data_IF_666652581633
#
_entry.id   IF_666652581633
#
_cell.length_a   1.000
_cell.length_b   1.000
_cell.length_c   1.000
_cell.angle_alpha   90.00
_cell.angle_beta   90.00
_cell.angle_gamma   90.00
#
_symmetry.space_group_name_H-M   'P 1'
#
loop_
_entity.id
_entity.type
_entity.pdbx_description
1 polymer ?
#
# COMPACT_ATOMS: atom_id res chain seq x y z
N UNK A 1 -48.80 -14.40 -58.90
CA UNK A 1 -48.15 -13.93 -57.82
C UNK A 1 -46.90 -13.69 -57.20
N UNK A 2 -45.98 -13.50 -56.85
CA UNK A 2 -45.15 -14.03 -55.40
C UNK A 2 -44.59 -12.57 -54.68
N UNK A 3 -45.07 -12.83 -54.05
CA UNK A 3 -45.38 -11.91 -52.49
C UNK A 3 -43.78 -11.96 -51.59
N UNK A 4 -42.49 -11.26 -52.20
CA UNK A 4 -41.15 -11.33 -51.13
C UNK A 4 -41.37 -10.87 -50.11
N UNK A 5 -41.26 -11.71 -49.05
CA UNK A 5 -41.36 -11.53 -47.49
C UNK A 5 -40.07 -10.94 -47.46
N UNK A 6 -39.64 -9.59 -46.89
CA UNK A 6 -38.50 -9.32 -46.54
C UNK A 6 -38.40 -9.18 -45.20
N UNK A 7 -37.91 -10.22 -44.61
CA UNK A 7 -37.34 -9.92 -42.68
C UNK A 7 -36.54 -8.93 -42.67
N UNK A 8 -36.84 -7.98 -41.45
CA UNK A 8 -36.36 -7.14 -41.04
C UNK A 8 -35.42 -7.03 -40.20
N UNK A 9 -34.03 -7.65 -39.82
CA UNK A 9 -33.32 -7.96 -38.88
C UNK A 9 -32.84 -6.46 -38.12
N UNK A 10 -33.76 -6.62 -36.69
CA UNK A 10 -33.13 -5.10 -35.85
C UNK A 10 -31.81 -6.04 -35.00
N UNK A 11 -30.64 -5.40 -35.93
CA UNK A 11 -29.74 -5.76 -34.44
C UNK A 11 -29.28 -4.59 -33.17
N UNK A 12 -29.96 -5.13 -32.55
CA UNK A 12 -29.72 -5.08 -30.97
C UNK A 12 -27.75 -4.21 -31.33
N UNK A 13 -27.49 -3.39 -31.20
CA UNK A 13 -26.18 -3.27 -30.97
C UNK A 13 -26.00 -2.71 -29.23
N UNK A 14 -25.33 -3.95 -28.83
CA UNK A 14 -24.88 -4.15 -27.17
C UNK A 14 -24.03 -3.45 -27.41
N UNK A 15 -23.85 -2.21 -26.28
CA UNK A 15 -22.74 -1.88 -25.98
C UNK A 15 -22.61 -2.15 -24.78
N UNK A 16 -21.34 -3.09 -24.71
CA UNK A 16 -20.38 -3.55 -23.80
C UNK A 16 -19.58 -2.60 -23.20
N UNK A 17 -19.79 -2.05 -22.03
CA UNK A 17 -18.79 -0.91 -21.66
C UNK A 17 -17.77 -1.86 -20.78
N UNK A 18 -16.68 -2.12 -21.29
CA UNK A 18 -15.21 -2.54 -20.46
C UNK A 18 -16.35 -2.60 -18.84
N UNK A 19 -16.00 -3.12 -17.96
CA UNK A 19 -15.50 -2.95 -16.93
C UNK A 19 -14.02 -3.12 -16.84
N UNK A 20 -13.73 -2.06 -16.59
CA UNK A 20 -12.35 -2.01 -16.01
C UNK A 20 -11.98 -2.98 -15.28
N UNK A 21 -10.75 -3.29 -14.88
CA UNK A 21 -10.35 -4.61 -14.32
C UNK A 21 -9.91 -3.43 -12.93
N UNK A 22 -10.12 -4.63 -11.99
CA UNK A 22 -9.96 -3.46 -10.80
C UNK A 22 -7.95 -3.73 -10.39
N UNK A 23 -8.09 -2.06 -9.96
CA UNK A 23 -6.43 -1.84 -10.00
C UNK A 23 -5.53 -2.87 -8.55
N UNK A 24 -4.64 -3.90 -8.84
CA UNK A 24 -4.06 -4.26 -8.01
C UNK A 24 -2.76 -3.43 -7.75
N UNK A 25 -2.79 -3.52 -6.03
CA UNK A 25 -2.29 -2.30 -4.87
C UNK A 25 -1.86 -3.80 -3.87
N UNK A 26 -0.20 -3.90 -4.41
CA UNK A 26 0.23 -4.41 -3.40
C UNK A 26 1.10 -3.97 -2.14
N UNK A 27 0.45 -3.89 -0.45
CA UNK A 27 0.92 -3.19 0.29
C UNK A 27 2.24 -4.18 0.79
N UNK A 28 3.41 -3.74 0.50
CA UNK A 28 4.52 -4.54 0.26
C UNK A 28 5.33 -3.70 1.69
N UNK A 29 5.60 -4.41 3.19
CA UNK A 29 6.57 -3.90 4.23
C UNK A 29 6.54 -4.99 5.03
N UNK A 30 6.76 -4.10 6.41
CA UNK A 30 7.52 -5.13 7.56
C UNK A 30 5.69 -5.71 8.36
N UNK A 31 6.17 -5.24 9.75
CA UNK A 31 5.04 -5.59 11.16
C UNK A 31 4.22 -4.81 10.42
N UNK A 32 4.93 -2.92 10.43
CA UNK A 32 3.97 -1.86 9.81
C UNK A 32 3.07 -2.08 9.17
N UNK A 33 3.40 -3.07 8.20
CA UNK A 33 2.32 -3.09 6.64
C UNK A 33 1.75 -4.64 7.60
N UNK A 34 2.52 -5.63 7.76
CA UNK A 34 1.61 -7.05 8.35
C UNK A 34 0.58 -7.00 9.00
N UNK A 35 1.05 -6.21 10.34
CA UNK A 35 1.09 -6.77 12.12
C UNK A 35 1.66 -6.15 13.14
N UNK A 36 0.89 -5.99 14.33
CA UNK A 36 -0.18 -5.34 14.31
C UNK A 36 -0.69 -4.10 13.34
N UNK A 37 -1.62 -3.85 12.74
CA UNK A 37 -2.06 -2.73 12.42
C UNK A 37 -3.41 -2.77 11.58
N UNK A 38 -4.60 -1.47 11.63
CA UNK A 38 -5.65 -1.27 10.88
C UNK A 38 -6.26 -0.42 10.02
N UNK A 39 -4.62 0.00 9.77
CA UNK A 39 -4.66 1.18 8.69
C UNK A 39 -5.00 0.83 7.00
N UNK A 40 -4.64 -0.82 6.92
CA UNK A 40 -5.04 -0.60 5.89
C UNK A 40 -6.65 -1.42 5.20
N UNK A 41 -7.70 -1.41 6.76
CA UNK A 41 -9.39 -1.52 6.80
C UNK A 41 -9.89 -0.33 6.91
N UNK A 42 -8.72 0.69 7.77
CA UNK A 42 -9.06 2.20 7.26
C UNK A 42 -9.13 2.54 6.10
N UNK A 43 -7.82 2.76 5.30
CA UNK A 43 -7.72 2.82 4.36
C UNK A 43 -8.54 2.19 3.02
N UNK A 44 -8.89 0.94 3.32
CA UNK A 44 -10.14 0.43 2.22
C UNK A 44 -11.39 0.63 2.37
N UNK A 45 -12.07 1.44 3.63
CA UNK A 45 -12.90 1.94 4.67
C UNK A 45 -13.29 3.41 3.04
N UNK A 46 -12.36 4.10 3.48
CA UNK A 46 -11.95 5.14 3.05
C UNK A 46 -12.22 5.42 1.56
N UNK A 47 -11.66 4.31 0.89
CA UNK A 47 -11.61 4.04 -0.52
C UNK A 47 -13.48 4.02 -0.92
N UNK A 48 -13.83 3.07 -0.04
CA UNK A 48 -15.24 2.30 -0.77
C UNK A 48 -16.17 3.55 -0.20
N UNK A 49 -16.02 4.19 0.86
CA UNK A 49 -17.02 5.52 1.14
C UNK A 49 -16.75 6.53 0.07
N UNK A 50 -15.64 6.79 -0.58
CA UNK A 50 -15.55 7.63 -1.26
C UNK A 50 -15.92 7.19 -3.13
N UNK A 51 -16.50 5.86 -3.33
CA UNK A 51 -17.09 5.12 -4.63
C UNK A 51 -15.96 4.59 -5.10
N UNK A 52 -14.64 4.47 -4.65
CA UNK A 52 -13.73 3.44 -5.14
C UNK A 52 -14.40 1.92 -5.50
N UNK A 53 -14.45 1.34 -6.23
CA UNK A 53 -15.19 0.05 -6.18
C UNK A 53 -13.97 -0.91 -6.49
N UNK A 54 -13.01 -0.60 -7.80
CA UNK A 54 -12.18 -1.12 -8.40
C UNK A 54 -11.22 -0.98 -7.50
N UNK A 55 -10.66 -1.53 -6.67
CA UNK A 55 -9.66 -1.56 -6.23
C UNK A 55 -9.45 -3.09 -5.76
N UNK A 56 -8.49 -4.31 -5.77
CA UNK A 56 -7.63 -5.37 -5.31
C UNK A 56 -6.70 -4.84 -4.77
N UNK A 57 -6.85 -5.35 -3.61
CA UNK A 57 -5.39 -5.45 -2.41
C UNK A 57 -4.71 -7.04 -2.14
N UNK A 58 -3.39 -7.20 -2.57
CA UNK A 58 -2.68 -8.40 -3.66
C UNK A 58 -1.35 -8.86 -2.48
N UNK A 59 -1.10 -10.06 -2.04
CA UNK A 59 -0.12 -9.92 -1.54
C UNK A 59 -0.04 -11.53 -1.61
N UNK A 60 0.56 -12.32 -0.64
CA UNK A 60 1.21 -13.92 -0.13
C UNK A 60 0.19 -13.88 1.04
N UNK A 61 0.01 -12.95 1.94
CA UNK A 61 -0.41 -12.91 3.35
C UNK A 61 -1.35 -12.53 3.15
N UNK A 62 -2.70 -13.42 3.94
CA UNK A 62 -4.21 -12.52 3.64
C UNK A 62 -4.29 -11.70 5.07
N UNK A 63 -5.80 -10.87 4.86
CA UNK A 63 -5.95 -9.84 5.61
C UNK A 63 -6.23 -10.02 6.98
N UNK A 64 -5.63 -9.49 7.82
CA UNK A 64 -5.19 -9.98 9.40
C UNK A 64 -6.44 -8.64 10.29
N UNK A 65 -6.73 -9.44 11.37
CA UNK A 65 -7.96 -8.92 11.94
C UNK A 65 -8.01 -8.01 12.34
N UNK A 66 -9.10 -6.81 12.20
CA UNK A 66 -9.15 -5.29 12.76
C UNK A 66 -10.52 -5.14 13.06
N UNK A 67 -11.39 -6.13 12.99
CA UNK A 67 -13.11 -6.46 13.25
C UNK A 67 -13.89 -5.31 12.03
N UNK A 68 -13.22 -4.60 10.93
CA UNK A 68 -13.24 -4.02 9.84
C UNK A 68 -13.45 -5.57 8.98
N UNK A 69 -15.02 -5.70 8.10
CA UNK A 69 -14.48 -6.03 7.05
C UNK A 69 -13.78 -5.63 5.56
N UNK A 70 -12.75 -6.00 5.26
CA UNK A 70 -12.01 -4.92 4.04
C UNK A 70 -11.39 -6.41 3.46
N UNK A 71 -11.05 -5.68 2.00
CA UNK A 71 -10.18 -6.57 1.51
C UNK A 71 -8.68 -6.06 2.20
N UNK A 72 -7.92 -6.98 2.07
CA UNK A 72 -6.73 -6.97 2.97
C UNK A 72 -5.23 -7.72 2.91
N UNK A 73 -5.34 -8.10 1.33
CA UNK A 73 -4.24 -9.39 0.50
C UNK A 73 -3.05 -8.25 1.17
N UNK A 74 -2.01 -8.94 1.38
CA UNK A 74 -0.90 -7.87 1.68
C UNK A 74 0.53 -8.93 2.02
N UNK A 75 1.51 -8.06 1.72
CA UNK A 75 3.19 -8.36 1.51
C UNK A 75 4.19 -8.22 2.87
N UNK A 76 3.04 -7.84 3.67
CA UNK A 76 3.51 -7.50 5.23
C UNK A 76 4.26 -8.44 6.19
N UNK A 77 5.95 -8.96 6.09
CA UNK A 77 6.41 -9.44 6.80
C UNK A 77 7.17 -8.68 7.92
N UNK A 78 6.32 -9.41 9.15
CA UNK A 78 7.07 -8.85 10.70
C UNK A 78 8.52 -8.87 10.42
N UNK A 79 9.46 -8.37 11.26
CA UNK A 79 10.99 -8.42 11.05
C UNK A 79 11.39 -8.57 10.56
N UNK A 80 11.24 -8.30 8.61
CA UNK A 80 11.63 -8.08 7.77
C UNK A 80 12.63 -6.95 7.25
N UNK A 81 14.09 -7.32 6.82
CA UNK A 81 14.77 -6.08 6.61
C UNK A 81 14.40 -6.21 4.73
N UNK A 82 14.77 -4.86 4.12
CA UNK A 82 14.82 -4.49 3.04
C UNK A 82 16.07 -4.38 2.61
N UNK A 83 17.03 -4.54 3.16
CA UNK A 83 18.58 -5.32 2.87
C UNK A 83 18.47 -6.90 2.82
N UNK A 84 18.03 -7.63 2.96
CA UNK A 84 17.73 -8.84 2.60
C UNK A 84 16.59 -9.42 1.87
N UNK A 85 15.48 -8.78 1.82
CA UNK A 85 14.65 -8.64 0.68
C UNK A 85 15.46 -8.44 -0.77
N UNK A 86 16.91 -7.50 -0.57
CA UNK A 86 17.24 -7.49 -1.70
C UNK A 86 18.25 -8.33 -2.13
N UNK A 87 18.90 -8.29 -0.66
CA UNK A 87 19.61 -9.19 -1.10
C UNK A 87 19.84 -10.89 -1.20
N UNK A 88 18.42 -11.12 -0.55
CA UNK A 88 18.49 -12.79 -0.88
C UNK A 88 17.04 -12.84 -2.08
N UNK A 89 16.99 -12.10 -2.79
CA UNK A 89 16.00 -11.53 -3.81
C UNK A 89 14.84 -11.91 -4.24
N UNK A 90 13.94 -11.64 -2.69
CA UNK A 90 12.72 -12.50 -2.72
C UNK A 90 11.20 -11.56 -3.57
N UNK A 91 11.52 -10.34 -3.85
CA UNK A 91 10.46 -9.45 -4.50
C UNK A 91 10.14 -10.09 -5.87
N UNK A 92 10.90 -10.62 -6.65
CA UNK A 92 10.18 -11.07 -8.18
C UNK A 92 9.32 -12.38 -7.90
N UNK A 93 9.34 -12.96 -6.74
CA UNK A 93 8.91 -14.12 -5.86
C UNK A 93 7.28 -13.57 -6.27
N UNK A 94 7.03 -12.52 -5.12
CA UNK A 94 5.99 -11.93 -4.73
C UNK A 94 5.18 -11.08 -5.91
N UNK A 95 5.86 -10.45 -6.55
CA UNK A 95 5.41 -10.04 -8.19
C UNK A 95 5.09 -10.75 -9.00
N UNK A 96 5.53 -11.88 -9.35
CA UNK A 96 4.99 -12.84 -9.80
C UNK A 96 3.88 -13.82 -9.53
N UNK A 97 3.73 -13.54 -8.21
CA UNK A 97 2.01 -14.54 -7.72
C UNK A 97 1.17 -13.96 -7.58
N UNK A 98 1.24 -12.69 -7.69
CA UNK A 98 0.21 -11.49 -7.37
C UNK A 98 0.35 -10.38 -8.81
N UNK A 99 0.65 -10.30 -9.60
CA UNK A 99 1.19 -9.19 -10.82
C UNK A 99 0.40 -7.62 -10.31
N UNK A 100 0.95 -7.30 -9.58
CA UNK A 100 0.45 -5.89 -8.54
C UNK A 100 0.55 -4.85 -9.79
N UNK A 101 -0.44 -3.76 -10.11
CA UNK A 101 -0.12 -2.44 -10.85
C UNK A 101 0.43 -1.66 -9.93
N UNK A 102 0.48 -1.36 -8.69
CA UNK A 102 1.13 -0.48 -7.95
C UNK A 102 1.36 -1.17 -6.93
N UNK A 103 2.73 -0.89 -6.16
CA UNK A 103 3.38 -1.28 -4.71
C UNK A 103 3.64 -0.20 -4.12
N UNK A 104 2.81 -0.16 -2.66
CA UNK A 104 2.61 1.06 -1.91
C UNK A 104 3.76 0.45 -0.98
N UNK A 105 5.04 0.85 -0.37
CA UNK A 105 5.91 -0.06 0.15
C UNK A 105 6.34 1.18 1.72
N UNK A 106 5.91 0.12 2.84
CA UNK A 106 6.09 0.82 3.65
C UNK A 106 7.37 -0.26 4.53
N UNK A 107 8.62 -0.26 3.93
CA UNK A 107 10.24 -1.29 3.90
C UNK A 107 11.12 -0.61 4.82
N UNK A 108 11.24 -1.12 6.26
CA UNK A 108 12.97 -0.80 6.78
C UNK A 108 12.50 -1.57 8.24
N UNK A 109 11.55 -1.20 8.72
CA UNK A 109 11.51 -0.98 10.51
C UNK A 109 12.86 -1.53 11.30
N UNK A 110 13.09 -2.83 10.57
CA UNK A 110 14.13 -3.69 10.72
C UNK A 110 15.58 -4.09 10.52
N UNK A 111 15.60 -3.23 9.38
CA UNK A 111 17.06 -2.20 9.07
C UNK A 111 17.02 -1.01 9.53
N UNK A 112 15.67 -0.69 10.08
CA UNK A 112 15.47 0.38 10.82
C UNK A 112 14.71 0.56 12.25
N UNK A 113 15.65 -0.26 12.85
CA UNK A 113 15.73 0.15 13.97
C UNK A 113 16.87 -0.01 14.90
N UNK A 114 18.03 -0.68 13.85
CA UNK A 114 19.18 0.20 13.40
C UNK A 114 19.66 0.51 12.06
N UNK A 115 19.19 1.44 11.33
CA UNK A 115 18.07 2.83 11.77
C UNK A 115 18.08 3.27 10.37
N UNK A 116 16.70 4.08 10.09
CA UNK A 116 16.11 4.72 8.87
C UNK A 116 14.94 5.01 8.27
N UNK A 117 14.23 4.76 7.11
CA UNK A 117 12.96 6.52 6.98
C UNK A 117 11.84 5.20 7.21
N UNK A 118 11.01 5.73 8.40
CA UNK A 118 9.70 4.80 8.74
C UNK A 118 8.74 6.01 9.56
N UNK A 119 7.82 5.84 9.96
CA UNK A 119 7.28 6.46 11.19
C UNK A 119 8.27 7.11 11.84
N UNK A 120 8.10 8.24 13.20
CA UNK A 120 8.95 8.42 13.80
C UNK A 120 9.10 7.54 14.97
N UNK A 121 10.12 7.16 15.16
CA UNK A 121 10.32 6.12 16.54
C UNK A 121 11.36 6.64 17.63
N UNK A 122 11.11 6.33 18.89
CA UNK A 122 11.69 6.70 19.90
C UNK A 122 11.84 5.37 20.76
N UNK A 123 11.86 4.04 20.61
CA UNK A 123 12.13 3.43 21.96
C UNK A 123 12.67 3.85 23.08
N UNK A 124 12.55 2.97 24.11
CA UNK A 124 13.52 3.33 25.43
C UNK A 124 15.23 2.31 25.16
N UNK A 125 15.97 3.07 25.27
CA UNK A 125 17.16 2.51 25.42
C UNK A 125 17.53 3.22 23.99
N UNK A 126 17.15 3.97 23.03
CA UNK A 126 17.63 4.07 21.66
C UNK A 126 17.78 5.37 21.63
N UNK A 127 18.54 6.68 22.11
CA UNK A 127 18.67 7.66 21.55
C UNK A 127 18.93 8.73 20.14
N UNK A 128 19.73 7.78 19.72
CA UNK A 128 20.01 7.94 18.26
C UNK A 128 18.45 7.45 17.45
N UNK A 129 17.75 6.91 17.61
CA UNK A 129 16.71 5.89 16.58
C UNK A 129 16.31 7.02 15.92
N UNK A 130 15.12 8.26 16.15
CA UNK A 130 14.76 9.20 15.48
C UNK A 130 15.98 10.14 14.76
N UNK A 131 17.24 10.14 15.23
CA UNK A 131 17.88 10.82 14.31
C UNK A 131 18.23 10.17 13.17
N UNK A 132 18.54 9.20 13.05
CA UNK A 132 19.01 8.33 11.94
C UNK A 132 17.62 7.94 11.37
N UNK A 133 16.66 7.92 12.10
CA UNK A 133 15.32 7.73 10.86
C UNK A 133 15.53 8.97 10.35
N UNK A 134 15.05 10.26 10.86
CA UNK A 134 15.65 11.49 9.74
C UNK A 134 16.50 11.63 8.85
N UNK A 135 17.97 11.04 9.01
CA UNK A 135 18.84 11.13 8.07
C UNK A 135 18.51 10.31 6.92
N UNK A 136 17.95 8.93 6.79
CA UNK A 136 17.60 7.75 5.42
C UNK A 136 15.64 9.20 5.58
N UNK A 137 15.69 9.70 5.96
CA UNK A 137 14.37 10.40 5.62
C UNK A 137 14.40 11.22 4.57
N UNK A 138 15.51 12.24 4.67
CA UNK A 138 16.28 13.22 3.67
C UNK A 138 16.85 12.65 2.37
N UNK A 139 17.36 11.05 2.19
CA UNK A 139 17.55 10.74 0.99
C UNK A 139 16.50 10.38 0.37
N UNK A 140 15.67 9.83 0.76
CA UNK A 140 14.83 8.90 0.08
C UNK A 140 13.96 10.23 -1.52
N UNK A 141 13.90 11.29 -1.32
CA UNK A 141 13.63 12.36 -1.84
C UNK A 141 14.66 12.58 -3.24
N UNK A 142 15.94 12.52 -3.07
CA UNK A 142 16.71 12.25 -4.07
C UNK A 142 16.93 10.70 -4.54
N UNK A 143 16.54 9.93 -3.81
CA UNK A 143 17.17 8.52 -4.65
C UNK A 143 15.54 8.14 -5.23
N UNK A 144 14.20 8.75 -5.01
CA UNK A 144 13.15 8.38 -6.11
C UNK A 144 13.30 9.11 -6.80
N UNK A 145 13.91 10.59 -6.80
CA UNK A 145 13.72 11.13 -8.28
C UNK A 145 15.14 10.71 -8.88
N UNK A 146 15.81 10.29 -8.55
CA UNK A 146 16.96 9.64 -9.17
C UNK A 146 16.69 7.91 -9.79
N UNK A 147 15.32 7.51 -9.56
CA UNK A 147 14.43 5.83 -10.12
C UNK A 147 13.75 6.47 -10.43
N UNK A 148 12.92 7.14 -10.45
CA UNK A 148 11.73 7.88 -11.16
C UNK A 148 11.56 7.32 -12.57
N UNK A 149 10.65 7.14 -12.94
CA UNK A 149 10.38 6.94 -14.90
C UNK A 149 8.82 7.60 -15.15
N UNK A 150 8.81 7.61 -16.26
CA UNK A 150 7.35 8.05 -17.00
C UNK A 150 7.16 6.27 -17.12
N UNK A 151 7.52 5.48 -17.18
CA UNK A 151 7.09 4.10 -17.26
C UNK A 151 6.40 3.37 -16.25
N UNK A 152 7.84 3.53 -15.13
CA UNK A 152 6.97 3.33 -13.73
C UNK A 152 7.69 4.43 -12.55
N UNK A 153 6.86 5.65 -11.98
CA UNK A 153 6.47 6.44 -11.53
C UNK A 153 6.66 5.93 -9.84
N UNK A 154 7.90 7.14 -9.23
CA UNK A 154 8.13 6.50 -7.84
C UNK A 154 8.03 7.59 -7.07
N UNK A 155 6.49 7.63 -6.09
CA UNK A 155 6.18 8.80 -5.74
C UNK A 155 6.68 8.60 -3.74
N UNK A 156 6.71 9.53 -3.19
CA UNK A 156 6.94 9.19 -1.71
C UNK A 156 6.00 10.06 -1.11
N UNK A 157 5.57 8.78 -0.44
CA UNK A 157 4.80 9.28 1.15
C UNK A 157 4.94 9.61 2.13
N UNK A 158 5.10 10.60 3.01
CA UNK A 158 5.34 10.98 4.03
C UNK A 158 4.53 10.52 4.87
N UNK A 159 5.20 9.35 5.69
CA UNK A 159 4.51 9.17 7.07
C UNK A 159 5.18 9.23 7.96
N UNK A 160 6.16 9.92 8.06
CA UNK A 160 7.16 10.65 9.34
C UNK A 160 5.97 12.35 10.11
N UNK A 161 5.60 13.05 8.66
CA UNK A 161 5.14 14.38 9.13
C UNK A 161 3.91 14.15 9.38
N UNK A 162 3.87 14.66 10.89
CA UNK A 162 2.45 14.52 12.46
C UNK A 162 2.03 13.73 12.69
N UNK A 163 3.04 12.81 12.65
CA UNK A 163 2.70 10.95 13.87
C UNK A 163 4.10 11.39 15.11
N UNK A 164 3.62 10.68 16.00
CA UNK A 164 3.56 10.91 16.83
C UNK A 164 3.54 10.05 18.01
N UNK A 165 4.80 9.49 18.35
CA UNK A 165 5.10 8.37 19.30
C UNK A 165 4.66 8.45 20.41
N UNK A 166 4.09 9.34 21.16
CA UNK A 166 3.44 9.24 22.18
C UNK A 166 2.33 8.99 22.21
N UNK A 167 1.37 9.58 21.44
CA UNK A 167 -0.28 9.61 21.27
C UNK A 167 -0.48 8.23 19.83
N UNK A 168 -0.19 8.02 19.20
CA UNK A 168 0.04 7.50 18.43
C UNK A 168 0.55 5.65 18.00
N UNK A 169 1.27 5.76 18.74
CA UNK A 169 1.82 4.17 19.61
C UNK A 169 1.87 4.25 20.66
N UNK A 170 1.41 2.89 21.63
CA UNK A 170 1.73 2.87 22.82
C UNK A 170 1.81 1.41 22.92
N UNK A 171 2.58 1.03 23.57
CA UNK A 171 3.38 -0.28 24.03
C UNK A 171 4.01 -0.66 22.82
N UNK A 172 4.56 -0.04 22.42
CA UNK A 172 5.41 -0.38 20.87
C UNK A 172 4.70 -1.19 20.19
N UNK A 173 3.91 -0.44 19.88
CA UNK A 173 2.66 -0.99 18.67
C UNK A 173 1.86 0.23 18.06
N UNK A 174 1.20 0.17 16.62
CA UNK A 174 0.31 1.23 16.30
C UNK A 174 -0.89 1.43 16.84
N UNK A 175 -1.13 2.01 17.67
CA UNK A 175 -2.56 2.56 17.73
C UNK A 175 -3.81 3.06 17.19
N UNK A 176 -4.75 3.61 17.26
CA UNK A 176 -6.02 3.76 16.23
C UNK A 176 -5.37 4.92 15.41
N UNK A 177 -4.86 6.13 16.27
CA UNK A 177 -4.75 7.25 15.88
C UNK A 177 -3.34 7.22 14.96
N UNK A 178 -2.55 6.50 14.98
CA UNK A 178 -1.35 6.54 14.11
C UNK A 178 -1.79 5.47 12.74
N UNK A 179 -2.95 4.10 12.83
CA UNK A 179 -3.74 3.66 11.83
C UNK A 179 -4.08 4.51 11.64
N UNK A 180 -5.06 6.00 12.03
CA UNK A 180 -6.05 6.89 10.92
C UNK A 180 -4.50 7.73 10.37
N UNK A 181 -3.46 7.97 10.62
CA UNK A 181 -2.64 8.44 9.96
C UNK A 181 -1.98 7.90 9.12
N UNK A 182 -1.97 7.01 9.37
CA UNK A 182 -1.06 6.04 8.12
C UNK A 182 -1.86 6.12 6.91
N UNK A 183 -3.13 5.59 7.16
CA UNK A 183 -4.30 5.38 6.03
C UNK A 183 -4.48 6.75 5.16
N UNK A 184 -4.65 7.88 6.07
CA UNK A 184 -4.63 9.27 5.49
C UNK A 184 -3.42 9.49 4.80
N UNK A 185 -2.13 9.41 4.79
CA UNK A 185 -0.87 9.64 4.45
C UNK A 185 -1.16 8.57 3.00
N UNK A 186 -1.70 7.48 2.76
CA UNK A 186 -2.06 6.36 1.50
C UNK A 186 -2.90 6.76 0.93
N UNK A 187 -4.07 7.35 1.02
CA UNK A 187 -5.07 7.48 1.16
C UNK A 187 -5.10 8.55 -0.55
N UNK A 188 -4.99 9.15 -0.38
CA UNK A 188 -4.44 10.34 -1.74
C UNK A 188 -3.40 9.99 -3.02
N UNK A 189 -2.70 9.17 -2.56
CA UNK A 189 -1.93 8.35 -3.78
C UNK A 189 -2.49 7.22 -3.71
N UNK A 190 -3.37 6.12 -3.56
CA UNK A 190 -3.84 5.59 -3.42
C UNK A 190 -5.43 5.45 -4.21
N UNK A 191 -5.81 6.73 -3.89
CA UNK A 191 -7.20 7.16 -4.64
C UNK A 191 -6.80 7.66 -6.18
N UNK A 192 -5.82 7.95 -6.45
CA UNK A 192 -5.58 8.80 -7.70
C UNK A 192 -5.05 7.63 -8.44
N UNK A 193 -4.93 5.97 -8.52
CA UNK A 193 -4.25 4.69 -9.05
C UNK A 193 -5.73 4.30 -9.04
N UNK A 194 -6.61 4.49 -8.55
CA UNK A 194 -7.93 3.10 -8.56
C UNK A 194 -9.20 3.93 -8.95
#
# INVERSE_FOLDING_TARGET
MHAKLAVLLASLAYTVNPVLAATKVMFLGDSITGSPGCWRALLWTQLVNAGKTNVDMVGTLPAQGCGIPYDGDNEGHGGYLATNIANQNMLPAWLSATTPDVVAMTLGTNDVRPIAQILPMNPSGCTECNQRVIAFNSAIPAWAKNKTTTASPITVVDLYKGFNTTTDTYDGFIHENGNAKIAASYYPFVYNVV
#
